data_IF_776789237012
#
_entry.id   IF_776789237012
#
_cell.length_a   1.000
_cell.length_b   1.000
_cell.length_c   1.000
_cell.angle_alpha   90.00
_cell.angle_beta   90.00
_cell.angle_gamma   90.00
#
_symmetry.space_group_name_H-M   'P 1'
#
loop_
_entity.id
_entity.type
_entity.pdbx_description
1 polymer ?
#
# COMPACT_ATOMS: atom_id res chain seq x y z
N UNK A 1 32.31 -4.73 -96.37
CA UNK A 1 32.30 -5.73 -96.24
C UNK A 1 32.73 -6.01 -94.73
N UNK A 2 32.34 -6.83 -93.54
CA UNK A 2 32.51 -7.37 -92.12
C UNK A 2 32.31 -5.96 -91.62
N UNK A 3 31.68 -5.66 -90.57
CA UNK A 3 30.48 -6.34 -89.73
C UNK A 3 31.51 -7.51 -88.76
N UNK A 4 31.51 -7.23 -87.51
CA UNK A 4 31.09 -8.32 -86.26
C UNK A 4 31.70 -7.32 -85.28
N UNK A 5 30.70 -7.50 -84.22
CA UNK A 5 30.20 -7.86 -82.71
C UNK A 5 31.29 -7.48 -81.21
N UNK A 6 30.47 -6.86 -80.78
CA UNK A 6 29.66 -6.59 -79.56
C UNK A 6 30.08 -7.76 -78.85
N UNK A 7 30.49 -7.33 -77.62
CA UNK A 7 29.85 -7.82 -75.76
C UNK A 7 29.59 -6.82 -75.24
N UNK A 8 28.42 -6.71 -74.89
CA UNK A 8 27.56 -6.17 -73.25
C UNK A 8 28.02 -7.04 -72.56
N UNK A 9 28.62 -6.29 -70.76
CA UNK A 9 27.65 -6.98 -70.11
C UNK A 9 27.32 -5.65 -68.77
N UNK A 10 26.25 -5.94 -69.26
CA UNK A 10 25.09 -5.50 -68.25
C UNK A 10 24.88 -6.53 -66.93
N UNK A 11 25.66 -6.23 -65.83
CA UNK A 11 25.18 -6.59 -64.59
C UNK A 11 23.87 -6.12 -64.25
N UNK A 12 23.02 -6.73 -64.58
CA UNK A 12 21.35 -6.33 -63.78
C UNK A 12 21.72 -6.10 -62.00
N UNK A 13 21.36 -4.96 -61.99
CA UNK A 13 21.21 -4.38 -60.48
C UNK A 13 19.32 -4.22 -60.31
N UNK A 14 18.78 -5.58 -59.71
CA UNK A 14 17.90 -5.44 -59.10
C UNK A 14 17.95 -5.92 -57.38
N UNK A 15 16.87 -5.49 -56.62
CA UNK A 15 16.32 -3.92 -56.59
C UNK A 15 16.18 -3.54 -54.87
N UNK A 16 16.75 -2.30 -54.70
CA UNK A 16 16.74 -2.26 -53.19
C UNK A 16 15.60 -1.21 -52.69
N UNK A 17 15.38 -1.35 -53.34
CA UNK A 17 13.37 -0.42 -53.17
C UNK A 17 12.68 -0.98 -51.79
N UNK A 18 12.54 -2.70 -51.74
CA UNK A 18 11.79 -3.32 -50.71
C UNK A 18 12.56 -3.17 -49.64
N UNK A 19 13.57 -3.07 -49.20
CA UNK A 19 14.36 -3.17 -48.07
C UNK A 19 14.16 -1.81 -47.33
N UNK A 20 13.81 -1.07 -48.09
CA UNK A 20 13.85 0.73 -47.32
C UNK A 20 12.68 0.84 -46.71
N UNK A 21 11.20 0.30 -47.83
CA UNK A 21 10.41 0.32 -46.82
C UNK A 21 9.98 -0.46 -45.64
N UNK A 22 10.63 -1.64 -45.61
CA UNK A 22 10.54 -2.33 -44.13
C UNK A 22 11.07 -1.88 -42.88
N UNK A 23 11.99 -0.80 -43.24
CA UNK A 23 12.72 -0.16 -42.21
C UNK A 23 12.08 0.80 -41.57
N UNK A 24 11.50 1.66 -42.48
CA UNK A 24 10.87 2.96 -42.28
C UNK A 24 9.23 2.67 -41.18
N UNK A 25 8.76 1.48 -41.54
CA UNK A 25 7.37 0.74 -41.39
C UNK A 25 8.32 0.25 -39.59
N UNK A 26 9.28 -0.21 -39.09
CA UNK A 26 9.41 -0.40 -37.60
C UNK A 26 9.91 0.55 -37.03
N UNK A 27 10.64 1.38 -37.52
CA UNK A 27 11.38 2.82 -36.93
C UNK A 27 9.95 3.93 -36.29
N UNK A 28 8.75 3.29 -37.68
CA UNK A 28 7.51 4.25 -37.03
C UNK A 28 6.42 3.38 -35.62
N UNK A 29 6.63 2.26 -35.94
CA UNK A 29 5.87 1.28 -34.67
C UNK A 29 6.74 1.41 -33.27
N UNK A 30 8.25 1.51 -33.59
CA UNK A 30 9.06 1.69 -32.34
C UNK A 30 8.82 3.01 -31.71
N UNK A 31 8.56 4.04 -32.69
CA UNK A 31 8.49 5.27 -32.00
C UNK A 31 7.24 5.73 -31.68
N UNK A 32 6.15 5.46 -32.00
CA UNK A 32 4.68 5.01 -31.39
C UNK A 32 4.62 4.02 -30.46
N UNK A 33 5.42 3.05 -29.86
CA UNK A 33 5.87 2.04 -29.27
C UNK A 33 6.09 3.16 -27.59
N UNK A 34 7.00 3.52 -27.92
CA UNK A 34 8.13 4.40 -26.99
C UNK A 34 7.41 5.59 -26.83
N UNK A 35 5.96 6.57 -27.53
CA UNK A 35 5.04 7.32 -27.02
C UNK A 35 4.48 7.03 -26.21
N UNK A 36 3.72 5.83 -26.61
CA UNK A 36 2.46 5.50 -25.67
C UNK A 36 2.72 4.82 -24.69
N UNK A 37 4.11 4.28 -24.63
CA UNK A 37 4.70 3.88 -22.97
C UNK A 37 5.36 4.89 -22.36
N UNK A 38 5.96 6.23 -23.02
CA UNK A 38 6.37 7.49 -21.92
C UNK A 38 4.93 8.03 -21.88
N UNK A 39 3.85 8.50 -22.65
CA UNK A 39 2.64 8.52 -22.07
C UNK A 39 1.58 7.81 -20.78
N UNK A 40 1.92 6.70 -20.78
CA UNK A 40 1.51 5.72 -19.67
C UNK A 40 2.28 5.75 -18.30
N UNK A 41 3.42 6.18 -18.21
CA UNK A 41 4.24 6.59 -17.26
C UNK A 41 4.28 7.97 -17.04
N UNK A 42 4.45 8.90 -17.95
CA UNK A 42 3.81 9.95 -17.19
C UNK A 42 2.30 10.74 -16.51
N UNK A 43 1.62 9.76 -16.94
CA UNK A 43 0.19 9.76 -16.09
C UNK A 43 0.39 8.96 -14.60
N UNK A 44 1.01 7.75 -15.19
CA UNK A 44 1.35 7.41 -13.70
C UNK A 44 2.37 8.20 -12.29
N UNK A 45 3.16 9.19 -13.04
CA UNK A 45 3.87 9.90 -12.21
C UNK A 45 2.95 11.00 -11.50
N UNK A 46 2.50 11.70 -12.46
CA UNK A 46 1.14 12.97 -12.08
C UNK A 46 0.26 12.45 -11.27
N UNK A 47 -0.34 10.98 -11.69
CA UNK A 47 -1.21 10.65 -10.39
C UNK A 47 -0.58 10.42 -8.72
N UNK A 48 0.39 9.85 -9.20
CA UNK A 48 1.13 9.39 -7.62
C UNK A 48 1.84 10.76 -7.54
N UNK A 49 2.25 11.80 -7.62
CA UNK A 49 2.72 12.85 -7.52
C UNK A 49 1.41 14.01 -7.16
N UNK A 50 0.41 13.91 -7.72
CA UNK A 50 -0.83 14.84 -7.06
C UNK A 50 -1.80 13.99 -5.84
N UNK A 51 -1.29 12.42 -6.03
CA UNK A 51 -1.62 12.26 -4.64
C UNK A 51 -1.25 12.32 -2.94
N UNK A 52 0.29 12.06 -3.49
CA UNK A 52 1.09 12.75 -2.32
C UNK A 52 1.10 13.96 -2.85
N UNK A 53 0.70 15.23 -2.67
CA UNK A 53 0.53 16.75 -2.83
C UNK A 53 -0.40 16.84 -2.29
N UNK A 54 -1.95 16.44 -2.76
CA UNK A 54 -3.03 16.01 -2.04
C UNK A 54 -3.16 15.65 -0.17
N UNK A 55 -2.56 14.95 -0.57
CA UNK A 55 -2.26 14.05 1.15
C UNK A 55 -1.19 14.79 2.05
N UNK A 56 -0.81 15.81 1.21
CA UNK A 56 0.36 16.73 1.73
C UNK A 56 -0.43 17.86 2.82
N UNK A 57 -1.31 18.11 2.19
CA UNK A 57 -2.15 19.28 2.19
C UNK A 57 -3.40 19.16 3.28
N UNK A 58 -4.09 17.39 2.84
CA UNK A 58 -4.84 17.36 3.85
C UNK A 58 -4.30 16.21 4.90
N UNK A 59 -4.31 15.79 5.78
CA UNK A 59 -3.84 15.00 7.08
C UNK A 59 -5.04 14.11 6.85
N UNK A 60 -4.56 13.17 6.01
CA UNK A 60 -5.63 11.97 5.66
C UNK A 60 -4.69 10.62 6.69
N UNK A 61 -4.92 10.85 7.96
CA UNK A 61 -4.62 10.34 8.92
C UNK A 61 -5.80 9.55 9.61
N UNK A 62 -5.78 8.05 10.11
CA UNK A 62 -6.69 7.81 10.99
C UNK A 62 -6.76 8.66 12.45
N UNK A 63 -7.79 8.64 12.91
CA UNK A 63 -7.85 9.24 14.53
C UNK A 63 -7.15 8.67 15.29
N UNK A 64 -7.16 9.21 16.45
CA UNK A 64 -6.08 8.77 17.28
C UNK A 64 -6.60 7.53 18.05
N UNK A 65 -6.12 6.37 18.34
CA UNK A 65 -7.03 4.78 18.44
C UNK A 65 -7.36 5.28 20.18
N UNK A 66 -8.46 5.06 20.25
CA UNK A 66 -9.62 4.65 21.70
C UNK A 66 -9.53 3.29 22.19
N UNK A 67 -9.01 3.11 23.30
CA UNK A 67 -9.00 1.74 23.70
C UNK A 67 -9.68 1.41 25.10
N UNK A 68 -10.56 0.58 24.84
CA UNK A 68 -11.86 0.02 25.67
C UNK A 68 -11.83 -1.74 26.34
N UNK A 69 -11.43 -1.50 27.56
CA UNK A 69 -11.27 -2.48 28.21
C UNK A 69 -12.64 -3.25 28.27
N UNK A 70 -13.03 -4.40 27.74
CA UNK A 70 -14.65 -5.08 27.08
C UNK A 70 -15.05 -5.72 29.10
N UNK A 71 -14.01 -6.13 29.86
CA UNK A 71 -14.44 -6.17 31.51
C UNK A 71 -12.82 -6.27 32.11
N UNK A 72 -12.82 -5.29 32.61
CA UNK A 72 -11.63 -4.89 33.30
C UNK A 72 -11.17 -6.04 34.65
N UNK A 73 -12.61 -6.73 35.52
CA UNK A 73 -12.65 -6.93 36.36
C UNK A 73 -13.22 -8.42 36.40
N UNK A 74 -13.62 -8.98 35.30
CA UNK A 74 -13.16 -10.46 34.85
C UNK A 74 -12.98 -11.50 35.81
N UNK A 75 -13.69 -11.79 36.97
CA UNK A 75 -13.50 -12.66 38.01
C UNK A 75 -13.56 -13.66 38.15
N UNK A 76 -14.37 -14.25 36.53
CA UNK A 76 -14.92 -15.46 36.20
C UNK A 76 -13.40 -16.54 35.73
N UNK A 77 -12.03 -16.26 35.76
CA UNK A 77 -10.91 -16.28 35.38
C UNK A 77 -11.19 -16.48 34.24
N UNK A 78 -11.29 -15.69 33.04
CA UNK A 78 -11.14 -15.13 31.46
C UNK A 78 -10.03 -14.31 31.38
N UNK A 79 -9.63 -14.51 30.23
CA UNK A 79 -8.21 -13.44 29.66
C UNK A 79 -9.32 -12.36 29.04
N UNK A 80 -9.73 -10.88 29.38
CA UNK A 80 -10.55 -9.77 28.93
C UNK A 80 -10.06 -9.51 27.80
N UNK A 81 -10.33 -9.00 26.40
CA UNK A 81 -10.11 -8.72 25.57
C UNK A 81 -9.95 -7.18 25.53
N UNK A 82 -9.54 -6.21 25.11
CA UNK A 82 -9.93 -4.54 24.67
C UNK A 82 -10.54 -4.28 23.46
N UNK A 83 -10.96 -3.77 23.54
CA UNK A 83 -11.34 -3.24 21.96
C UNK A 83 -10.66 -1.76 21.78
N UNK A 84 -10.01 -1.79 20.84
CA UNK A 84 -9.39 -0.69 19.68
C UNK A 84 -10.08 -0.43 18.78
N UNK A 85 -10.33 0.77 18.68
CA UNK A 85 -11.62 1.22 17.74
C UNK A 85 -10.75 3.04 17.45
N UNK A 86 -10.66 3.18 16.08
CA UNK A 86 -10.26 4.61 15.92
C UNK A 86 -11.51 5.05 14.35
N UNK A 87 -11.10 6.68 14.49
CA UNK A 87 -12.08 7.40 13.12
C UNK A 87 -11.61 6.99 11.87
N UNK A 88 -12.35 6.36 11.07
CA UNK A 88 -11.61 6.16 9.67
C UNK A 88 -11.38 7.80 9.01
N UNK A 89 -10.13 8.12 8.35
CA UNK A 89 -9.64 9.11 7.75
C UNK A 89 -10.59 9.46 6.22
N UNK A 90 -10.86 11.00 6.04
CA UNK A 90 -11.80 11.68 5.01
C UNK A 90 -10.71 10.71 4.15
N UNK A 91 -11.44 10.85 2.96
CA UNK A 91 -10.56 10.28 1.70
C UNK A 91 -11.31 10.54 0.37
N UNK A 92 -11.24 10.45 -0.51
CA UNK A 92 -11.92 10.65 -1.95
C UNK A 92 -12.63 9.82 -2.12
N UNK A 93 -13.92 10.10 -3.02
CA UNK A 93 -14.91 9.56 -2.76
C UNK A 93 -14.82 8.10 -4.33
N UNK A 94 -15.06 6.65 -3.57
CA UNK A 94 -14.57 5.70 -4.49
C UNK A 94 -12.99 5.27 -3.83
N UNK A 95 -12.61 5.44 -3.14
CA UNK A 95 -11.32 5.25 -2.67
C UNK A 95 -11.77 4.27 -1.48
N UNK A 96 -10.70 2.93 -1.35
CA UNK A 96 -10.84 1.89 -0.04
C UNK A 96 -10.00 2.04 0.67
N UNK A 97 -9.91 1.86 1.94
CA UNK A 97 -9.10 2.17 3.02
C UNK A 97 -9.13 0.96 3.79
N UNK A 98 -7.95 0.42 4.17
CA UNK A 98 -7.22 -0.73 5.10
C UNK A 98 -6.62 -0.64 5.77
N UNK A 99 -6.41 -1.27 7.25
CA UNK A 99 -6.09 -0.55 8.34
C UNK A 99 -4.91 -1.50 8.94
N UNK A 100 -3.96 -1.36 9.31
CA UNK A 100 -2.96 -2.27 10.23
C UNK A 100 -2.42 -1.31 11.49
N UNK A 101 -2.92 -2.24 12.47
CA UNK A 101 -2.67 -2.11 14.08
C UNK A 101 -1.40 -1.93 14.35
N UNK A 102 -0.38 -1.32 15.16
CA UNK A 102 1.19 -1.53 15.08
C UNK A 102 1.21 -1.60 16.74
N UNK A 103 1.77 -2.59 17.49
CA UNK A 103 1.62 -2.90 19.02
C UNK A 103 3.13 -2.41 19.25
N UNK A 104 3.86 -1.60 19.91
CA UNK A 104 5.00 -1.37 19.88
C UNK A 104 5.68 -1.44 21.37
N UNK A 105 6.14 -2.33 22.16
CA UNK A 105 6.40 -2.23 23.54
C UNK A 105 7.55 -1.33 23.58
N UNK A 106 8.10 -0.81 25.02
CA UNK A 106 8.97 0.21 25.15
C UNK A 106 10.21 -0.67 24.90
N UNK A 107 10.56 -2.26 25.36
CA UNK A 107 11.57 -2.77 24.71
C UNK A 107 10.77 -4.44 24.15
N UNK A 108 11.40 -5.03 23.41
CA UNK A 108 11.04 -6.27 22.61
C UNK A 108 10.67 -6.04 21.41
N UNK A 109 10.12 -7.10 20.63
CA UNK A 109 10.13 -6.80 19.28
C UNK A 109 8.28 -6.23 19.09
N UNK A 110 7.75 -5.12 17.70
CA UNK A 110 7.06 -4.50 17.57
C UNK A 110 6.08 -5.77 16.81
N UNK A 111 4.65 -5.46 16.99
CA UNK A 111 3.85 -6.14 16.55
C UNK A 111 2.94 -5.75 15.43
N UNK A 112 2.49 -6.22 14.73
CA UNK A 112 1.73 -5.80 13.49
C UNK A 112 0.55 -6.68 13.61
N UNK A 113 -0.88 -5.99 13.66
CA UNK A 113 -2.19 -7.03 13.11
C UNK A 113 -2.81 -6.35 12.54
N UNK A 114 -4.06 -7.15 11.80
CA UNK A 114 -4.56 -6.84 10.67
C UNK A 114 -6.16 -6.87 11.01
N UNK A 115 -7.21 -5.95 11.60
CA UNK A 115 -8.21 -6.10 11.52
C UNK A 115 -9.16 -7.10 10.97
N UNK A 116 -10.21 -7.86 11.28
CA UNK A 116 -10.87 -8.93 10.28
C UNK A 116 -12.19 -8.14 10.85
N UNK A 117 -12.59 -7.66 9.27
CA UNK A 117 -12.35 -7.54 8.16
C UNK A 117 -11.08 -6.36 8.23
N UNK A 118 -10.24 -5.86 7.03
CA UNK A 118 -9.15 -5.03 7.02
C UNK A 118 -9.87 -3.42 7.19
N UNK A 119 -10.45 -3.30 6.44
CA UNK A 119 -11.67 -1.87 6.43
C UNK A 119 -12.36 -1.83 7.99
N UNK A 120 -11.96 -2.76 8.96
CA UNK A 120 -13.26 -2.35 10.29
C UNK A 120 -12.50 -1.35 10.97
N UNK A 121 -13.20 -0.52 11.39
CA UNK A 121 -12.34 0.74 12.36
C UNK A 121 -12.33 0.23 13.74
N UNK A 122 -12.52 -0.92 14.19
CA UNK A 122 -12.53 -1.66 15.75
C UNK A 122 -11.96 -3.01 15.24
N UNK A 123 -10.86 -2.96 16.62
CA UNK A 123 -11.08 -4.63 16.28
C UNK A 123 -10.67 -5.71 18.03
N UNK A 124 -11.32 -6.54 18.51
CA UNK A 124 -10.87 -7.06 19.48
C UNK A 124 -9.08 -7.81 19.96
N UNK A 125 -8.82 -7.19 20.78
CA UNK A 125 -6.90 -7.23 20.69
C UNK A 125 -7.18 -8.16 22.08
N UNK A 126 -6.80 -9.03 22.63
CA UNK A 126 -6.09 -10.14 23.38
C UNK A 126 -4.53 -10.05 24.18
N UNK A 127 -4.41 -10.08 25.22
CA UNK A 127 -3.60 -10.40 25.98
C UNK A 127 -1.85 -11.24 25.01
N UNK A 128 -2.58 -11.79 24.39
CA UNK A 128 -1.94 -12.86 23.85
C UNK A 128 -1.27 -12.36 22.26
N UNK A 129 -1.73 -11.17 21.69
CA UNK A 129 -1.39 -10.91 20.28
C UNK A 129 -0.37 -9.45 20.52
N UNK A 130 0.24 -9.37 22.01
CA UNK A 130 1.36 -8.12 22.27
C UNK A 130 2.67 -9.34 23.01
N UNK A 131 2.51 -10.60 22.67
CA UNK A 131 3.88 -10.93 22.94
C UNK A 131 4.14 -11.13 24.34
N UNK A 132 5.07 -9.93 25.12
CA UNK A 132 4.68 -9.50 26.46
C UNK A 132 3.78 -8.83 26.75
N UNK A 133 2.47 -9.69 26.98
CA UNK A 133 1.75 -8.73 27.58
C UNK A 133 1.61 -8.38 28.42
N UNK A 134 2.44 -8.54 29.43
CA UNK A 134 3.03 -7.42 31.30
C UNK A 134 3.46 -5.90 30.63
N UNK A 135 3.74 -5.78 29.63
CA UNK A 135 4.12 -4.50 29.71
C UNK A 135 3.28 -3.59 28.77
N UNK A 136 3.18 -2.43 29.09
CA UNK A 136 2.47 -1.16 28.45
C UNK A 136 3.08 -1.36 26.93
N UNK A 137 2.38 -1.68 25.95
CA UNK A 137 2.45 -1.24 24.30
C UNK A 137 2.08 0.34 23.94
N UNK A 138 2.47 0.54 23.25
CA UNK A 138 2.10 1.80 22.07
C UNK A 138 1.27 1.31 21.51
N UNK A 139 0.09 1.81 21.16
CA UNK A 139 -0.62 1.08 19.75
C UNK A 139 -0.57 2.51 19.10
N UNK A 140 -0.56 2.46 17.79
CA UNK A 140 -1.25 3.04 16.54
C UNK A 140 -1.87 2.70 15.49
N UNK A 141 -1.95 3.22 14.51
CA UNK A 141 -3.18 2.56 13.36
C UNK A 141 -2.46 3.35 12.15
N UNK A 142 -2.46 2.71 11.39
CA UNK A 142 -2.03 3.00 10.03
C UNK A 142 -3.22 2.82 8.58
N UNK A 143 -3.51 3.56 7.87
CA UNK A 143 -4.37 3.33 6.75
C UNK A 143 -3.56 3.53 5.38
N UNK A 144 -3.96 2.17 4.91
CA UNK A 144 -3.53 1.94 2.97
C UNK A 144 -5.08 2.41 2.49
N UNK A 145 -4.89 3.58 1.55
CA UNK A 145 -5.46 4.14 0.82
C UNK A 145 -5.48 3.57 -0.57
N UNK A 146 -6.60 2.82 -1.33
CA UNK A 146 -6.35 2.50 -2.57
C UNK A 146 -7.47 3.41 -3.44
N UNK A 147 -6.98 4.24 -4.38
CA UNK A 147 -7.92 5.39 -4.96
C UNK A 147 -8.14 4.80 -6.50
N UNK A 148 -9.21 5.56 -6.51
CA UNK A 148 -9.55 5.32 -8.02
C UNK A 148 -8.91 5.41 -9.00
N UNK A 149 -9.08 4.23 -9.72
CA UNK A 149 -7.69 4.28 -10.72
C UNK A 149 -6.47 3.63 -10.62
N UNK A 150 -6.58 2.78 -8.94
CA UNK A 150 -5.29 1.97 -8.38
C UNK A 150 -4.18 2.24 -7.70
N UNK A 151 -3.97 3.80 -7.61
CA UNK A 151 -2.99 4.14 -7.13
C UNK A 151 -3.00 4.13 -5.33
N UNK A 152 -2.13 3.09 -4.83
CA UNK A 152 -2.02 3.40 -3.51
C UNK A 152 -0.93 4.35 -2.48
N UNK A 153 -1.55 4.98 -1.31
CA UNK A 153 -0.75 5.44 -0.74
C UNK A 153 -0.74 5.18 1.04
N UNK A 154 -0.07 5.04 1.73
CA UNK A 154 -0.04 4.64 3.47
C UNK A 154 0.05 5.94 3.94
N UNK A 155 -0.87 5.86 4.98
CA UNK A 155 -0.79 7.09 5.91
C UNK A 155 0.55 7.20 6.94
N UNK A 156 0.96 8.27 6.83
CA UNK A 156 2.20 8.23 8.65
C UNK A 156 0.76 7.67 9.41
N UNK A 157 1.68 6.96 10.69
CA UNK A 157 0.96 6.08 11.63
C UNK A 157 -0.21 7.51 12.58
N UNK A 158 -0.95 7.05 13.13
CA UNK A 158 -2.27 7.98 13.87
C UNK A 158 -1.35 8.40 15.18
N UNK A 159 -2.27 9.22 15.55
CA UNK A 159 -1.95 8.91 17.23
C UNK A 159 -1.52 8.09 17.93
N UNK A 160 -1.32 7.68 19.05
CA UNK A 160 -0.94 6.98 20.20
C UNK A 160 -1.88 6.68 21.37
N UNK A 161 -2.46 4.70 21.81
CA UNK A 161 -3.03 4.83 22.87
C UNK A 161 -2.20 3.68 23.49
N UNK A 162 -2.11 3.64 25.06
CA UNK A 162 -1.35 2.76 25.56
C UNK A 162 -2.33 1.40 26.06
N UNK A 163 -1.78 0.37 25.78
CA UNK A 163 -2.65 -0.78 26.11
C UNK A 163 -1.60 -1.95 26.59
N UNK A 164 -2.23 -2.71 27.91
CA UNK A 164 -1.21 -3.27 28.76
C UNK A 164 -2.25 -4.62 29.05
N UNK A 165 -1.83 -6.01 29.22
CA UNK A 165 -2.52 -7.31 29.92
C UNK A 165 -2.36 -6.45 31.24
N UNK A 166 -2.82 -6.87 32.09
CA UNK A 166 -2.58 -7.07 33.45
C UNK A 166 -3.04 -8.08 34.28
N UNK A 167 -2.29 -9.09 34.96
CA UNK A 167 -2.49 -10.06 35.53
C UNK A 167 -4.34 -9.93 36.71
N UNK A 168 -5.40 -10.62 36.32
CA UNK A 168 -6.12 -10.59 37.06
C UNK A 168 -6.33 -11.64 38.35
N UNK A 169 -6.09 -12.61 38.11
CA UNK A 169 -5.17 -14.02 38.99
C UNK A 169 -4.63 -14.42 38.48
N UNK A 170 -3.82 -15.95 39.53
CA UNK A 170 -2.77 -16.64 39.28
C UNK A 170 -2.20 -16.97 37.81
N UNK A 171 -3.08 -17.13 36.69
CA UNK A 171 -3.46 -17.74 35.52
C UNK A 171 -3.87 -17.03 34.25
N UNK A 172 -4.82 -15.74 34.58
CA UNK A 172 -5.41 -15.09 34.05
C UNK A 172 -5.01 -13.48 33.92
N UNK A 173 -4.66 -13.10 32.19
CA UNK A 173 -4.78 -11.77 32.14
C UNK A 173 -5.74 -11.07 31.80
N UNK A 174 -6.17 -9.82 32.24
CA UNK A 174 -6.76 -8.47 31.23
C UNK A 174 -5.99 -7.82 31.05
N UNK A 175 -6.84 -7.02 29.31
CA UNK A 175 -6.32 -6.40 28.67
C UNK A 175 -6.89 -4.66 29.53
N UNK A 176 -5.74 -3.81 29.99
CA UNK A 176 -6.15 -2.64 30.65
C UNK A 176 -6.03 -1.66 29.08
N UNK A 177 -6.39 -0.41 29.31
CA UNK A 177 -6.40 0.62 28.47
C UNK A 177 -6.27 1.44 29.70
N UNK A 178 -4.55 2.06 29.79
CA UNK A 178 -4.19 3.59 31.03
C UNK A 178 -4.78 4.45 30.19
N UNK A 179 -5.24 5.26 31.17
CA UNK A 179 -5.81 7.09 30.36
C UNK A 179 -4.42 7.78 30.36
#
# INVERSE_FOLDING_TARGET
MSSLDERADGRATAPAGRAVRRATGVLGVLLALVMVGSGTAWAWWTDARSVNATAGTIDIRPGTPTCVTTDPDASDGSNSPATISWAPPVVPAGSTVTYTVTAVPDTGTTRTLTPSPSTATSMLVYPSNFGDSTRPHTVTVTATVTFPGGAVWTSPASGSVKAQAVRALIFWLNMRCPA
#
